data_IF_096260406575
#
_entry.id   IF_096260406575
#
_cell.length_a   1.000
_cell.length_b   1.000
_cell.length_c   1.000
_cell.angle_alpha   90.00
_cell.angle_beta   90.00
_cell.angle_gamma   90.00
#
_symmetry.space_group_name_H-M   'P 1'
#
loop_
_entity.id
_entity.type
_entity.pdbx_description
1 polymer ?
#
# COMPACT_ATOMS: atom_id res chain seq x y z
N UNK A 1 5.83 -20.97 -27.94
CA UNK A 1 5.75 -19.69 -28.05
C UNK A 1 5.88 -19.50 -26.22
N UNK A 2 6.77 -19.27 -25.31
CA UNK A 2 6.49 -19.09 -24.18
C UNK A 2 5.66 -18.27 -23.41
N UNK A 3 4.37 -18.78 -23.13
CA UNK A 3 3.68 -17.87 -21.97
C UNK A 3 4.24 -17.00 -21.38
N UNK A 4 4.71 -15.69 -21.47
CA UNK A 4 5.23 -15.14 -20.25
C UNK A 4 4.21 -15.55 -19.17
N UNK A 5 4.68 -15.36 -17.86
CA UNK A 5 3.40 -15.69 -16.73
C UNK A 5 3.50 -14.41 -15.94
N UNK A 6 3.76 -13.11 -16.75
CA UNK A 6 3.63 -12.11 -16.53
C UNK A 6 2.81 -11.16 -17.27
N UNK A 7 1.36 -11.36 -17.30
CA UNK A 7 -0.06 -10.90 -18.20
C UNK A 7 0.64 -9.52 -18.69
N UNK A 8 1.13 -8.98 -17.88
CA UNK A 8 1.37 -7.23 -18.15
C UNK A 8 2.73 -7.36 -19.48
N UNK A 9 3.07 -8.34 -19.86
CA UNK A 9 4.21 -8.54 -20.59
C UNK A 9 3.46 -9.16 -22.29
N UNK A 10 2.21 -9.35 -22.15
CA UNK A 10 1.09 -10.52 -23.07
C UNK A 10 1.42 -10.05 -24.61
N UNK A 11 1.20 -8.33 -24.63
CA UNK A 11 1.11 -7.54 -25.65
C UNK A 11 2.43 -6.87 -26.54
N UNK A 12 3.62 -6.95 -25.87
CA UNK A 12 4.80 -6.05 -26.04
C UNK A 12 4.73 -5.00 -25.92
N UNK A 13 4.63 -4.33 -24.59
CA UNK A 13 4.53 -3.23 -24.04
C UNK A 13 5.39 -2.06 -23.99
N UNK A 14 5.84 -0.92 -24.58
CA UNK A 14 7.01 0.12 -24.58
C UNK A 14 7.65 0.39 -23.38
N UNK A 15 6.54 0.64 -22.42
CA UNK A 15 6.61 1.26 -20.79
C UNK A 15 6.00 0.33 -20.18
N UNK A 16 6.33 -0.12 -18.92
CA UNK A 16 6.01 -0.77 -17.94
C UNK A 16 5.78 0.69 -16.85
N UNK A 17 4.72 0.68 -15.89
CA UNK A 17 4.69 1.21 -14.81
C UNK A 17 4.69 0.39 -13.24
N UNK A 18 5.98 0.26 -12.41
CA UNK A 18 5.99 0.04 -11.04
C UNK A 18 5.23 0.99 -9.90
N UNK A 19 4.39 0.72 -9.27
CA UNK A 19 4.02 1.69 -8.69
C UNK A 19 3.54 1.11 -7.16
N UNK A 20 3.96 1.77 -6.03
CA UNK A 20 3.47 1.50 -5.06
C UNK A 20 2.14 1.81 -4.43
N UNK A 21 1.06 1.41 -3.45
CA UNK A 21 -0.43 1.65 -3.60
C UNK A 21 -0.52 2.19 -2.34
N UNK A 22 -0.53 2.15 -0.78
CA UNK A 22 -0.63 2.71 0.05
C UNK A 22 0.02 3.93 0.00
N UNK A 23 -0.84 5.39 0.51
CA UNK A 23 0.13 6.62 0.35
C UNK A 23 1.23 7.13 -1.19
N UNK A 24 0.43 5.88 -2.27
CA UNK A 24 0.70 6.66 -3.41
C UNK A 24 -0.27 6.62 -4.37
N UNK A 25 -0.88 5.56 -4.59
CA UNK A 25 -2.27 5.29 -5.17
C UNK A 25 -3.55 5.46 -4.59
N UNK A 26 -3.72 5.48 -3.16
CA UNK A 26 -4.20 5.82 -1.95
C UNK A 26 -3.49 7.40 -1.40
N UNK A 27 -4.44 7.97 -1.06
CA UNK A 27 -4.25 9.01 -0.54
C UNK A 27 -3.84 9.16 1.15
N UNK A 28 -3.28 7.83 1.92
CA UNK A 28 -2.98 7.64 2.88
C UNK A 28 -2.98 6.08 3.02
N UNK A 29 -1.65 5.86 3.83
CA UNK A 29 -1.15 4.32 3.84
C UNK A 29 -2.13 3.86 5.35
N UNK A 30 -2.65 2.65 4.39
CA UNK A 30 -3.46 1.80 5.62
C UNK A 30 -2.76 1.75 6.98
N UNK A 31 -2.31 0.86 7.15
CA UNK A 31 -0.90 0.35 8.73
C UNK A 31 -1.06 1.60 9.29
N UNK A 32 -0.28 2.91 8.49
CA UNK A 32 -0.86 4.02 9.25
C UNK A 32 -1.64 4.90 10.01
N UNK A 33 -2.86 4.41 9.29
CA UNK A 33 -3.96 4.76 9.65
C UNK A 33 -4.93 3.82 10.39
N UNK A 34 -4.35 2.83 10.70
CA UNK A 34 -5.16 2.17 11.71
C UNK A 34 -4.18 2.35 12.53
N UNK A 35 -2.79 1.80 12.76
CA UNK A 35 -1.96 2.54 14.04
C UNK A 35 -2.38 3.57 14.32
N UNK A 36 -2.40 5.03 14.27
CA UNK A 36 -2.64 6.19 14.12
C UNK A 36 -3.89 6.43 14.86
N UNK A 37 -4.91 5.37 14.56
CA UNK A 37 -6.77 5.93 15.06
C UNK A 37 -7.12 4.58 16.32
N UNK A 38 -6.73 3.48 15.35
CA UNK A 38 -6.86 2.02 16.41
C UNK A 38 -5.90 1.12 16.70
N UNK A 39 -4.73 1.60 16.56
CA UNK A 39 -3.44 1.71 17.63
C UNK A 39 -3.10 2.21 18.84
N UNK A 40 -1.72 2.07 18.70
CA UNK A 40 -1.34 3.40 20.08
C UNK A 40 -1.19 4.21 19.68
N UNK A 41 -1.37 4.85 18.46
CA UNK A 41 -1.64 6.41 17.93
C UNK A 41 -0.45 6.73 17.32
N UNK A 42 -0.06 7.97 16.61
CA UNK A 42 0.87 8.63 15.95
C UNK A 42 1.99 8.67 16.71
N UNK A 43 2.24 9.51 17.88
CA UNK A 43 3.16 9.53 18.74
C UNK A 43 4.09 8.37 18.82
N UNK A 44 3.81 7.16 19.04
CA UNK A 44 4.55 6.19 19.43
C UNK A 44 5.13 5.31 17.79
N UNK A 45 3.94 5.29 16.82
CA UNK A 45 4.31 5.33 15.50
C UNK A 45 5.42 5.84 14.68
N UNK A 46 5.49 7.38 14.81
CA UNK A 46 6.33 7.83 14.39
C UNK A 46 7.69 7.98 15.37
N UNK A 47 7.49 7.67 16.33
CA UNK A 47 8.74 7.23 17.65
C UNK A 47 9.83 5.70 16.63
N UNK A 48 8.72 4.98 16.32
CA UNK A 48 9.05 3.41 15.65
C UNK A 48 9.69 3.71 14.35
N UNK A 49 9.30 4.39 13.35
CA UNK A 49 9.66 5.04 12.23
C UNK A 49 11.02 5.73 12.69
N UNK A 50 11.53 6.61 13.55
CA UNK A 50 12.90 6.89 14.01
C UNK A 50 13.62 5.81 14.12
N UNK A 51 13.29 4.62 14.86
CA UNK A 51 13.83 3.75 15.53
C UNK A 51 14.61 2.68 14.40
N UNK A 52 13.56 2.42 13.26
CA UNK A 52 14.18 1.77 12.20
C UNK A 52 14.91 2.77 11.49
N UNK A 53 14.68 3.96 11.05
CA UNK A 53 15.55 5.35 10.20
C UNK A 53 16.86 5.26 10.74
N UNK A 54 17.05 5.10 12.06
CA UNK A 54 18.28 5.40 12.97
C UNK A 54 19.06 4.25 13.22
N UNK A 55 18.74 3.30 12.44
CA UNK A 55 19.05 1.41 12.75
C UNK A 55 18.98 1.35 14.27
N UNK A 56 18.37 1.61 15.25
CA UNK A 56 18.08 0.95 16.61
C UNK A 56 16.88 -0.56 16.18
N UNK A 57 16.20 -0.65 15.63
CA UNK A 57 14.75 -1.72 15.57
C UNK A 57 15.13 -2.03 13.96
N UNK A 58 14.84 -3.46 13.49
CA UNK A 58 14.74 -3.68 12.33
C UNK A 58 13.11 -3.44 12.15
N UNK A 59 12.96 -3.03 10.49
CA UNK A 59 11.73 -2.46 10.13
C UNK A 59 10.57 -3.65 10.52
N UNK A 60 11.07 -4.76 10.21
CA UNK A 60 9.75 -5.92 10.85
C UNK A 60 9.32 -6.19 11.82
N UNK A 61 9.98 -6.17 13.16
CA UNK A 61 10.18 -5.92 14.29
C UNK A 61 8.92 -4.65 15.02
N UNK A 62 9.29 -3.66 14.11
CA UNK A 62 8.49 -2.16 14.48
C UNK A 62 7.22 -2.54 13.52
N UNK A 63 7.13 -2.84 12.91
CA UNK A 63 5.95 -2.98 11.60
C UNK A 63 4.88 -4.48 12.35
N UNK A 64 5.62 -5.58 13.12
CA UNK A 64 4.83 -6.42 13.81
C UNK A 64 3.98 -5.32 14.92
N UNK A 65 4.83 -5.14 15.79
CA UNK A 65 4.91 -3.66 17.00
C UNK A 65 3.26 -2.85 16.82
N UNK A 66 3.65 -2.26 15.47
CA UNK A 66 2.22 -1.33 15.36
C UNK A 66 0.76 -2.47 14.86
N UNK A 67 0.99 -3.41 14.10
CA UNK A 67 0.00 -4.20 13.66
C UNK A 67 -0.71 -5.03 15.01
N UNK A 68 0.03 -5.06 15.91
CA UNK A 68 -0.36 -6.25 17.37
C UNK A 68 -1.00 -4.70 18.30
N UNK A 69 -0.55 -3.57 17.96
CA UNK A 69 -1.16 -2.31 18.32
C UNK A 69 -2.50 -2.51 18.46
N UNK A 70 -2.96 -2.84 17.20
CA UNK A 70 -4.30 -2.85 16.51
C UNK A 70 -5.36 -4.02 17.49
N UNK A 71 -5.86 -3.87 17.81
CA UNK A 71 -6.71 -5.05 18.90
C UNK A 71 -8.45 -4.79 17.93
N UNK A 72 -8.95 -4.59 16.96
CA UNK A 72 -10.34 -4.35 16.13
C UNK A 72 -9.70 -5.42 15.26
N UNK A 73 -11.47 -6.07 15.53
CA UNK A 73 -11.61 -7.62 14.11
C UNK A 73 -11.06 -6.50 12.90
N UNK A 74 -10.77 -7.35 12.43
CA UNK A 74 -10.31 -7.40 10.96
C UNK A 74 -11.43 -7.31 10.03
N UNK A 75 -12.36 -7.53 10.19
CA UNK A 75 -13.46 -7.44 9.44
C UNK A 75 -13.75 -5.80 9.31
N UNK A 76 -14.13 -5.40 10.64
CA UNK A 76 -14.20 -4.17 10.97
C UNK A 76 -12.77 -2.90 10.47
N UNK A 77 -11.74 -3.52 10.91
CA UNK A 77 -10.66 -2.70 9.97
C UNK A 77 -10.85 -2.35 8.26
N UNK A 78 -11.39 -3.20 7.63
CA UNK A 78 -11.74 -3.17 6.64
C UNK A 78 -12.73 -2.42 6.21
N UNK A 79 -13.63 -2.46 7.13
CA UNK A 79 -15.07 -1.36 7.03
C UNK A 79 -14.22 0.45 7.05
N UNK A 80 -13.44 0.33 8.18
CA UNK A 80 -12.98 1.68 8.49
C UNK A 80 -11.97 2.23 7.66
N UNK A 81 -11.03 1.29 7.08
CA UNK A 81 -10.13 1.11 6.10
C UNK A 81 -11.39 2.17 4.05
N UNK A 82 -11.81 0.66 4.03
CA UNK A 82 -12.85 1.79 2.85
C UNK A 82 -13.63 3.13 3.32
N UNK A 83 -13.76 3.37 4.21
CA UNK A 83 -14.66 4.54 4.92
C UNK A 83 -13.80 6.00 4.26
N UNK A 84 -12.66 5.46 5.01
CA UNK A 84 -12.08 6.81 5.64
C UNK A 84 -10.65 6.76 3.99
N UNK A 85 -10.09 5.93 3.28
CA UNK A 85 -9.05 5.77 2.76
C UNK A 85 -9.39 6.16 1.33
N UNK A 86 -8.95 7.29 0.55
CA UNK A 86 -9.57 7.65 -0.80
C UNK A 86 -8.15 7.20 -1.95
N UNK A 87 -9.08 6.87 -3.52
CA UNK A 87 -7.84 6.71 -3.98
C UNK A 87 -7.39 8.20 -4.22
N UNK A 88 -6.33 8.33 -4.80
CA UNK A 88 -5.57 9.51 -5.57
C UNK A 88 -6.47 9.65 -6.69
N UNK A 89 -7.16 11.43 -6.43
CA UNK A 89 -8.12 11.83 -7.54
C UNK A 89 -7.43 11.84 -9.05
N UNK A 90 -6.18 12.07 -9.33
CA UNK A 90 -5.15 11.41 -10.53
C UNK A 90 -5.19 9.89 -11.14
N UNK A 91 -5.57 9.62 -10.38
CA UNK A 91 -4.79 8.12 -10.31
C UNK A 91 -5.91 7.06 -10.97
N UNK A 92 -6.96 7.72 -11.28
CA UNK A 92 -8.23 7.13 -12.29
C UNK A 92 -7.70 7.34 -13.86
N UNK A 93 -7.63 9.02 -14.05
CA UNK A 93 -7.23 9.32 -15.23
C UNK A 93 -5.76 8.66 -15.96
N UNK A 94 -5.10 8.76 -15.20
CA UNK A 94 -3.92 8.16 -15.58
C UNK A 94 -3.73 6.51 -15.77
N UNK A 95 -4.79 5.67 -14.90
CA UNK A 95 -4.91 4.23 -15.14
C UNK A 95 -6.02 4.17 -16.92
N UNK A 96 -6.96 4.80 -16.67
CA UNK A 96 -7.63 5.62 -18.09
C UNK A 96 -6.62 5.42 -18.95
N UNK A 97 -5.21 6.38 -19.04
CA UNK A 97 -4.79 6.34 -20.01
C UNK A 97 -3.71 5.37 -19.97
N UNK A 98 -3.04 4.83 -19.19
CA UNK A 98 -2.04 3.80 -19.43
C UNK A 98 -2.85 2.86 -20.15
N UNK A 99 -4.31 1.87 -19.81
CA UNK A 99 -4.66 0.74 -20.33
C UNK A 99 -4.87 1.08 -21.88
N UNK A 100 -5.38 2.80 -22.21
CA UNK A 100 -5.69 3.07 -23.74
C UNK A 100 -4.52 3.29 -24.48
N UNK A 101 -3.15 3.22 -23.81
CA UNK A 101 -1.89 3.25 -24.14
C UNK A 101 -0.95 1.61 -24.28
N UNK A 102 -1.46 1.14 -23.78
CA UNK A 102 -1.14 -0.29 -23.91
C UNK A 102 0.24 -0.49 -22.87
N UNK A 103 0.28 0.28 -21.89
CA UNK A 103 1.33 0.93 -20.86
C UNK A 103 0.46 -0.28 -19.30
N UNK A 104 1.48 -1.23 -18.81
CA UNK A 104 0.67 -2.35 -18.04
C UNK A 104 1.06 -1.21 -16.50
N UNK A 105 0.04 -1.48 -15.66
CA UNK A 105 0.85 -0.78 -14.36
C UNK A 105 0.50 -2.16 -13.46
N UNK A 106 1.40 -1.98 -12.78
CA UNK A 106 1.83 -3.26 -11.64
C UNK A 106 2.07 -2.50 -10.51
N UNK A 107 1.28 -2.99 -9.52
CA UNK A 107 1.11 -2.60 -8.21
C UNK A 107 2.23 -3.48 -7.48
N UNK A 108 3.34 -2.89 -6.32
CA UNK A 108 4.47 -3.44 -5.75
C UNK A 108 4.39 -3.05 -4.17
N UNK A 109 3.70 -3.52 -4.04
CA UNK A 109 2.95 -2.79 -2.35
C UNK A 109 3.43 -3.79 -0.80
N UNK A 110 4.38 -3.10 0.27
CA UNK A 110 3.84 -3.79 0.69
C UNK A 110 2.99 -4.09 2.32
N UNK A 111 1.86 -3.60 1.29
CA UNK A 111 0.73 -3.74 2.35
C UNK A 111 0.09 -5.04 1.81
N UNK A 112 -1.34 -5.24 2.51
CA UNK A 112 -2.05 -6.22 2.23
C UNK A 112 -2.31 -7.19 1.29
N UNK A 113 -1.86 -8.49 1.10
CA UNK A 113 -2.69 -8.84 0.08
C UNK A 113 -4.44 -8.93 -0.48
N UNK A 114 -4.48 -8.23 -1.87
CA UNK A 114 -5.76 -8.36 -1.94
C UNK A 114 -7.16 -8.77 -1.34
N UNK A 115 -8.05 -8.21 -0.75
CA UNK A 115 -9.01 -9.15 -0.20
C UNK A 115 -10.60 -8.79 -0.05
#
# INVERSE_FOLDING_TARGET
MASSDTPALKNDPKFIFFTDFDGTVTTADSNDYMTDNLGFGVERRRQLNKDVLYGNMHFRDSFVEMLDSVKTPFDECIQILLKNIKLDPGFKEFYDWAQENNVPIVILSGGMTPV
#
